data_IF_808853510285
#
_entry.id   IF_808853510285
#
_cell.length_a   1.000
_cell.length_b   1.000
_cell.length_c   1.000
_cell.angle_alpha   90.00
_cell.angle_beta   90.00
_cell.angle_gamma   90.00
#
_symmetry.space_group_name_H-M   'P 1'
#
loop_
_entity.id
_entity.type
_entity.pdbx_description
1 polymer ?
#
# COMPACT_ATOMS: atom_id res chain seq x y z
N UNK A 1 18.40 -1.08 11.63
CA UNK A 1 19.43 -0.66 11.35
C UNK A 1 20.87 -1.34 11.09
N UNK A 2 21.66 -1.60 12.60
CA UNK A 2 22.77 -2.43 12.43
C UNK A 2 22.96 -3.57 12.23
N UNK A 3 21.76 -4.57 12.04
CA UNK A 3 21.48 -5.54 11.87
C UNK A 3 22.04 -5.18 9.93
N UNK A 4 21.04 -4.92 9.52
CA UNK A 4 20.88 -3.86 8.08
C UNK A 4 22.64 -3.98 7.78
N UNK A 5 23.00 -3.26 8.16
CA UNK A 5 24.70 -2.39 8.19
C UNK A 5 25.41 -3.19 8.16
N UNK A 6 26.04 -4.12 8.96
CA UNK A 6 26.73 -5.06 9.47
C UNK A 6 26.93 -6.37 8.29
N UNK A 7 25.88 -6.50 7.24
CA UNK A 7 25.87 -7.64 6.70
C UNK A 7 26.91 -8.36 5.83
N UNK A 8 27.28 -8.89 5.70
CA UNK A 8 28.82 -9.33 4.80
C UNK A 8 28.96 -9.11 3.08
N UNK A 9 27.26 -8.70 2.88
CA UNK A 9 27.07 -8.28 1.19
C UNK A 9 26.64 -7.26 1.16
N UNK A 10 26.88 -6.09 2.06
CA UNK A 10 27.27 -4.56 2.52
C UNK A 10 28.09 -4.33 1.49
N UNK A 11 28.34 -3.28 0.86
CA UNK A 11 29.02 -3.10 -0.29
C UNK A 11 28.80 -1.40 0.27
N UNK A 12 30.14 -0.42 0.54
CA UNK A 12 30.50 0.68 0.45
C UNK A 12 30.60 1.19 -0.94
N UNK A 13 29.24 1.75 -1.47
CA UNK A 13 29.94 2.58 -2.55
C UNK A 13 30.44 3.92 -2.69
N UNK A 14 32.02 3.77 -3.34
CA UNK A 14 32.52 5.15 -3.67
C UNK A 14 32.41 5.44 -5.01
N UNK A 15 31.66 6.43 -5.01
CA UNK A 15 32.27 6.75 -6.89
C UNK A 15 32.94 7.93 -6.67
N UNK A 16 33.95 7.69 -7.80
CA UNK A 16 34.41 9.23 -7.81
C UNK A 16 33.37 10.37 -8.49
N UNK A 17 33.75 11.40 -8.37
CA UNK A 17 33.35 12.74 -8.18
C UNK A 17 33.31 13.08 -9.81
N UNK A 18 32.69 13.22 -10.79
CA UNK A 18 32.70 13.49 -12.30
C UNK A 18 32.01 15.09 -12.52
N UNK A 19 32.07 15.79 -13.18
CA UNK A 19 31.57 16.81 -13.48
C UNK A 19 30.13 16.96 -13.71
N UNK A 20 29.51 16.05 -13.93
CA UNK A 20 28.13 15.62 -14.29
C UNK A 20 27.63 15.15 -12.73
N UNK A 21 28.45 15.16 -11.76
CA UNK A 21 27.87 14.55 -10.45
C UNK A 21 28.27 15.80 -9.63
N UNK A 22 28.91 16.88 -10.68
CA UNK A 22 28.84 18.46 -9.27
C UNK A 22 27.45 19.30 -10.19
N UNK A 23 27.11 18.84 -11.15
CA UNK A 23 26.63 19.73 -11.74
C UNK A 23 24.77 19.51 -11.09
N UNK A 24 24.83 17.56 -11.25
CA UNK A 24 23.43 17.26 -10.96
C UNK A 24 23.58 17.95 -9.09
N UNK A 25 24.54 17.76 -8.52
CA UNK A 25 24.54 18.83 -6.76
C UNK A 25 24.30 19.91 -6.67
N UNK A 26 24.43 20.71 -8.08
CA UNK A 26 24.32 21.94 -8.20
C UNK A 26 22.86 22.21 -7.94
N UNK A 27 22.02 22.03 -9.22
CA UNK A 27 20.90 21.91 -9.36
C UNK A 27 20.11 21.03 -8.15
N UNK A 28 20.44 19.74 -7.53
CA UNK A 28 19.92 19.59 -6.38
C UNK A 28 19.47 20.94 -5.13
N UNK A 29 20.99 21.47 -5.09
CA UNK A 29 20.58 22.39 -4.33
C UNK A 29 19.80 23.94 -4.44
N UNK A 30 19.73 24.09 -5.65
CA UNK A 30 19.04 25.27 -6.17
C UNK A 30 17.30 25.03 -6.17
N UNK A 31 17.34 23.50 -5.91
CA UNK A 31 15.28 23.16 -6.45
C UNK A 31 15.59 23.06 -4.61
N UNK A 32 16.32 22.06 -3.58
CA UNK A 32 16.33 22.71 -2.41
C UNK A 32 15.81 24.07 -1.73
N UNK A 33 16.73 24.80 -2.51
CA UNK A 33 16.42 26.46 -2.24
C UNK A 33 15.02 27.03 -2.32
N UNK A 34 14.78 26.85 -3.78
CA UNK A 34 13.28 26.59 -4.13
C UNK A 34 12.46 26.15 -2.98
N UNK A 35 12.28 24.80 -2.93
CA UNK A 35 11.49 24.45 -2.09
C UNK A 35 11.05 25.06 -0.37
N UNK A 36 12.62 25.46 0.46
CA UNK A 36 12.50 26.07 1.15
C UNK A 36 12.18 27.35 1.01
N UNK A 37 12.36 28.11 0.02
CA UNK A 37 11.69 29.56 -0.37
C UNK A 37 9.76 29.24 -0.53
N UNK A 38 9.49 28.16 -1.13
CA UNK A 38 8.04 28.29 -1.70
C UNK A 38 6.98 27.25 -0.06
N UNK A 39 7.92 26.74 0.34
CA UNK A 39 6.95 26.33 1.86
C UNK A 39 7.98 26.00 3.20
N UNK A 40 7.98 27.42 3.49
CA UNK A 40 8.96 27.82 4.71
C UNK A 40 8.63 27.18 5.82
N UNK A 41 7.40 26.90 5.98
CA UNK A 41 7.11 25.88 7.04
C UNK A 41 7.48 24.63 7.19
N UNK A 42 7.78 24.03 6.59
CA UNK A 42 8.04 22.62 6.37
C UNK A 42 9.67 22.71 6.81
N UNK A 43 10.77 23.92 6.39
CA UNK A 43 12.08 23.54 7.05
C UNK A 43 12.29 25.04 8.29
N UNK A 44 11.01 25.21 8.68
CA UNK A 44 11.29 26.10 9.82
C UNK A 44 11.00 25.54 11.42
N UNK A 45 10.47 24.28 11.60
CA UNK A 45 10.22 24.24 12.93
C UNK A 45 9.86 22.73 13.06
N UNK A 46 11.01 21.64 12.88
CA UNK A 46 11.20 20.23 12.71
C UNK A 46 10.54 19.83 14.34
N UNK A 47 10.80 20.46 15.20
CA UNK A 47 10.36 20.41 16.58
C UNK A 47 8.83 20.63 17.29
N UNK A 48 8.63 21.97 16.51
CA UNK A 48 6.89 22.53 16.60
C UNK A 48 6.05 21.46 15.74
N UNK A 49 6.68 20.94 14.32
CA UNK A 49 5.62 20.08 13.62
C UNK A 49 5.47 18.84 14.64
N UNK A 50 6.78 18.46 14.90
CA UNK A 50 6.79 17.05 15.93
C UNK A 50 5.97 17.23 17.21
N UNK A 51 5.75 18.41 17.88
CA UNK A 51 4.99 18.35 19.10
C UNK A 51 3.88 18.62 18.60
N UNK A 52 3.65 19.51 18.01
CA UNK A 52 2.22 19.96 17.78
C UNK A 52 1.08 19.23 16.98
N UNK A 53 1.70 17.94 16.29
CA UNK A 53 0.64 16.85 16.11
C UNK A 53 0.50 15.37 16.68
N UNK A 54 0.86 15.23 17.69
CA UNK A 54 1.15 13.86 18.84
C UNK A 54 0.01 13.43 19.17
N UNK A 55 -0.38 12.20 18.70
CA UNK A 55 -1.17 11.77 18.83
C UNK A 55 -1.18 10.60 20.16
N UNK A 56 -1.85 10.67 20.41
CA UNK A 56 -1.94 9.45 21.92
C UNK A 56 -2.33 8.12 21.54
N UNK A 57 -1.64 7.30 21.91
CA UNK A 57 -2.01 6.14 21.41
C UNK A 57 -1.58 5.21 22.34
N UNK A 58 -2.41 4.24 22.59
CA UNK A 58 -2.60 3.13 24.37
C UNK A 58 -1.40 2.04 23.74
N UNK A 59 -0.74 1.49 23.21
CA UNK A 59 0.32 0.55 22.56
C UNK A 59 0.67 0.89 20.93
N UNK A 60 1.81 0.79 20.92
CA UNK A 60 2.66 0.49 19.69
C UNK A 60 3.52 -0.86 19.44
N UNK A 61 3.28 -1.68 18.53
CA UNK A 61 3.91 -2.64 18.25
C UNK A 61 4.56 -3.14 16.98
N UNK A 62 5.94 -2.80 16.56
CA UNK A 62 6.67 -2.98 15.55
C UNK A 62 6.86 -4.67 14.95
N UNK A 63 6.10 -4.60 13.99
CA UNK A 63 6.29 -5.83 13.37
C UNK A 63 7.26 -5.93 12.07
N UNK A 64 7.48 -6.95 11.46
CA UNK A 64 8.79 -6.94 10.17
C UNK A 64 8.95 -8.69 10.09
N UNK A 65 9.41 -8.85 8.89
CA UNK A 65 9.48 -9.85 8.16
C UNK A 65 10.93 -10.08 8.23
N UNK A 66 11.57 -11.55 8.15
CA UNK A 66 12.74 -11.57 8.85
C UNK A 66 14.07 -10.99 7.74
N UNK A 67 15.06 -10.82 8.17
CA UNK A 67 15.98 -9.70 7.25
C UNK A 67 16.58 -10.84 6.31
N UNK A 68 16.93 -12.13 6.73
CA UNK A 68 17.84 -12.83 6.02
C UNK A 68 16.86 -13.59 4.92
N UNK A 69 17.42 -13.73 3.38
CA UNK A 69 16.87 -13.82 2.44
C UNK A 69 16.07 -15.54 2.74
N UNK A 70 17.06 -16.74 3.45
CA UNK A 70 16.58 -18.05 3.74
C UNK A 70 15.95 -18.27 4.66
N UNK A 71 15.42 -17.06 5.83
CA UNK A 71 14.36 -16.90 6.73
C UNK A 71 13.31 -16.68 6.66
N UNK A 72 13.08 -16.19 5.13
CA UNK A 72 11.98 -15.27 5.13
C UNK A 72 10.49 -16.31 5.21
N UNK A 73 9.98 -16.26 6.36
CA UNK A 73 8.36 -16.62 6.43
C UNK A 73 7.46 -15.26 6.59
N UNK A 74 6.24 -15.34 6.15
CA UNK A 74 5.03 -14.23 6.11
C UNK A 74 4.89 -13.73 7.40
N UNK A 75 5.85 -13.33 8.06
CA UNK A 75 5.41 -12.91 10.08
C UNK A 75 4.18 -12.01 9.93
N UNK A 76 4.55 -10.74 8.77
CA UNK A 76 3.81 -9.41 9.17
C UNK A 76 2.75 -10.01 8.35
N UNK A 77 2.29 -10.59 7.53
CA UNK A 77 1.22 -11.26 6.96
C UNK A 77 0.11 -11.44 7.87
N UNK A 78 0.66 -13.07 8.37
CA UNK A 78 0.64 -13.62 9.29
C UNK A 78 -0.64 -12.87 10.59
N UNK A 79 0.19 -12.29 10.81
CA UNK A 79 0.04 -11.06 12.27
C UNK A 79 -1.22 -10.12 11.85
N UNK A 80 -1.28 -9.66 10.80
CA UNK A 80 -2.14 -9.00 10.37
C UNK A 80 -3.23 -9.68 9.89
N UNK A 81 -3.70 -11.11 9.35
CA UNK A 81 -4.36 -12.06 9.34
C UNK A 81 -5.46 -12.46 11.25
N UNK A 82 -4.16 -12.40 11.88
CA UNK A 82 -4.90 -12.59 13.47
C UNK A 82 -5.43 -11.22 13.82
N UNK A 83 -5.25 -10.41 13.53
CA UNK A 83 -5.83 -8.97 14.12
C UNK A 83 -6.88 -9.34 13.37
N UNK A 84 -6.86 -9.13 12.15
CA UNK A 84 -8.59 -9.22 11.27
C UNK A 84 -9.20 -9.93 11.98
N UNK A 85 -9.15 -11.53 12.21
CA UNK A 85 -9.68 -12.50 13.13
C UNK A 85 -10.80 -12.10 14.67
N UNK A 86 -9.74 -11.03 15.01
CA UNK A 86 -10.25 -10.32 16.38
C UNK A 86 -11.70 -9.42 16.15
N UNK A 87 -11.32 -8.46 14.96
CA UNK A 87 -12.41 -7.59 14.37
C UNK A 87 -13.54 -7.81 13.98
N UNK A 88 -14.13 -6.77 13.90
CA UNK A 88 -15.70 -7.17 12.61
C UNK A 88 -15.33 -6.26 11.33
N UNK A 89 -15.10 -4.92 11.07
CA UNK A 89 -15.27 -4.01 10.02
C UNK A 89 -13.58 -4.05 9.63
N UNK A 90 -13.14 -4.58 8.15
CA UNK A 90 -11.75 -4.16 8.43
C UNK A 90 -11.47 -3.70 6.82
N UNK A 91 -10.89 -2.09 7.12
CA UNK A 91 -10.63 -1.56 5.56
C UNK A 91 -9.11 -1.76 5.37
N UNK A 92 -8.61 -2.40 4.36
CA UNK A 92 -6.99 -2.09 3.81
C UNK A 92 -7.15 -1.59 2.66
N UNK A 93 -5.76 -0.60 3.16
CA UNK A 93 -5.47 0.28 1.91
C UNK A 93 -4.23 -0.51 1.01
N UNK A 94 -4.08 -0.63 -0.20
CA UNK A 94 -2.79 -0.86 -0.65
C UNK A 94 -2.64 -0.24 -2.12
N UNK A 95 -1.55 -0.03 -2.67
CA UNK A 95 -1.39 0.36 -4.14
C UNK A 95 -2.13 -1.00 -5.51
N UNK A 96 -2.22 -1.95 -5.17
CA UNK A 96 -2.52 -2.92 -6.00
C UNK A 96 -2.57 -4.29 -5.05
N UNK A 97 -3.01 -5.70 -5.40
CA UNK A 97 -3.94 -6.92 -4.71
C UNK A 97 -3.22 -7.45 -5.80
N UNK A 98 -2.16 -8.30 -5.37
CA UNK A 98 -1.59 -9.51 -6.04
C UNK A 98 -1.21 -10.86 -5.17
N UNK A 99 -2.55 -11.67 -4.91
CA UNK A 99 -2.65 -12.69 -3.63
C UNK A 99 -2.19 -14.37 -4.29
N UNK A 100 -1.65 -15.16 -3.79
CA UNK A 100 -1.80 -16.27 -3.81
C UNK A 100 -2.91 -17.11 -3.48
N UNK A 101 -3.10 -18.40 -3.70
CA UNK A 101 -4.68 -18.96 -3.16
C UNK A 101 -4.81 -18.98 -2.48
N UNK A 102 -3.52 -18.69 -1.25
CA UNK A 102 -3.30 -18.84 0.18
C UNK A 102 -4.36 -17.70 0.77
N UNK A 103 -3.69 -16.84 0.56
CA UNK A 103 -4.19 -15.14 0.88
C UNK A 103 -5.68 -14.70 0.55
N UNK A 104 -6.07 -15.71 -0.78
CA UNK A 104 -7.40 -15.55 -1.34
C UNK A 104 -8.64 -16.68 0.16
N UNK A 105 -8.16 -17.43 0.32
CA UNK A 105 -8.62 -18.37 0.80
C UNK A 105 -8.85 -17.67 1.86
N UNK A 106 -7.69 -17.07 2.94
CA UNK A 106 -7.98 -16.57 3.99
C UNK A 106 -8.69 -15.35 4.25
N UNK A 107 -8.67 -14.62 2.94
CA UNK A 107 -10.07 -13.74 3.09
C UNK A 107 -11.17 -13.97 2.89
N UNK A 108 -11.14 -15.21 2.16
CA UNK A 108 -12.63 -15.96 2.44
C UNK A 108 -13.22 -16.51 3.13
N UNK A 109 -12.65 -16.85 4.57
CA UNK A 109 -12.31 -17.69 5.53
C UNK A 109 -12.95 -16.29 6.50
N UNK A 110 -11.94 -15.25 6.65
CA UNK A 110 -12.51 -14.22 7.18
C UNK A 110 -13.81 -13.57 6.68
N UNK A 111 -14.27 -13.16 5.18
CA UNK A 111 -15.78 -12.86 5.06
C UNK A 111 -16.62 -14.06 4.81
N UNK A 112 -16.36 -15.16 5.26
CA UNK A 112 -17.49 -16.09 5.56
C UNK A 112 -17.91 -16.56 7.08
N UNK A 113 -16.74 -15.98 7.89
CA UNK A 113 -16.44 -15.76 9.21
C UNK A 113 -17.85 -14.12 9.78
N UNK A 114 -18.27 -14.05 8.66
CA UNK A 114 -18.45 -12.55 8.63
C UNK A 114 -18.13 -11.74 8.86
N UNK A 115 -16.86 -11.39 8.57
CA UNK A 115 -16.19 -10.30 8.73
C UNK A 115 -16.42 -9.51 7.54
N UNK A 116 -16.35 -7.62 7.64
CA UNK A 116 -16.61 -7.24 6.68
C UNK A 116 -15.77 -6.34 6.65
N UNK A 117 -14.84 -6.81 5.18
CA UNK A 117 -13.87 -6.81 4.38
C UNK A 117 -13.88 -5.98 3.15
N UNK A 118 -13.41 -4.75 3.24
CA UNK A 118 -13.48 -3.09 2.45
C UNK A 118 -11.55 -3.25 1.72
N UNK A 119 -11.55 -3.37 0.39
CA UNK A 119 -10.40 -2.85 -0.13
C UNK A 119 -10.21 -1.94 -0.85
N UNK A 120 -9.26 -0.60 -0.66
CA UNK A 120 -8.95 0.58 -1.52
C UNK A 120 -7.73 0.56 -2.02
N UNK A 121 -7.60 0.46 -3.66
CA UNK A 121 -6.73 -0.04 -4.33
C UNK A 121 -7.10 0.84 -5.46
N UNK A 122 -5.87 0.97 -6.41
CA UNK A 122 -5.88 2.13 -7.72
C UNK A 122 -6.61 1.55 -8.96
N UNK A 123 -7.64 2.33 -9.44
CA UNK A 123 -8.06 1.77 -10.85
C UNK A 123 -7.31 1.98 -11.69
N UNK A 124 -7.08 0.96 -12.67
CA UNK A 124 -6.39 0.51 -13.69
C UNK A 124 -6.21 1.38 -14.33
N UNK A 125 -6.64 2.14 -14.29
CA UNK A 125 -6.74 3.78 -15.42
C UNK A 125 -5.96 4.88 -14.41
N UNK A 126 -5.51 4.87 -13.67
CA UNK A 126 -4.91 5.54 -12.74
C UNK A 126 -3.66 5.06 -11.72
N UNK A 127 -3.73 3.71 -12.04
CA UNK A 127 -2.86 3.27 -11.48
C UNK A 127 -1.14 3.04 -12.03
N UNK A 128 0.04 3.44 -11.40
CA UNK A 128 0.95 3.76 -11.77
C UNK A 128 2.32 2.62 -12.11
N UNK A 129 1.40 1.55 -11.73
CA UNK A 129 2.30 0.17 -11.50
C UNK A 129 1.90 -0.86 -12.72
N UNK A 130 2.08 -0.97 -13.69
CA UNK A 130 1.34 -1.67 -14.56
C UNK A 130 1.25 -3.42 -14.55
N UNK A 131 2.16 -3.69 -13.61
CA UNK A 131 2.05 -5.10 -13.37
C UNK A 131 0.98 -5.09 -12.29
N UNK A 132 0.81 -4.17 -11.30
CA UNK A 132 -0.17 -4.63 -10.56
C UNK A 132 -1.31 -4.64 -11.14
N UNK A 133 -1.60 -3.27 -11.94
CA UNK A 133 -3.15 -2.78 -13.05
C UNK A 133 -3.20 -4.36 -13.96
N UNK A 134 -2.19 -4.84 -14.37
CA UNK A 134 -2.62 -6.35 -14.71
C UNK A 134 -2.85 -7.00 -14.23
N UNK A 135 -2.19 -7.56 -13.00
CA UNK A 135 -2.51 -8.89 -12.31
C UNK A 135 -3.81 -8.34 -11.61
N UNK A 136 -4.46 -7.46 -11.65
CA UNK A 136 -5.94 -6.85 -10.78
C UNK A 136 -7.13 -7.46 -12.25
N UNK A 137 -6.26 -7.13 -13.11
CA UNK A 137 -7.51 -7.08 -14.44
C UNK A 137 -7.43 -8.94 -14.86
N UNK A 138 -6.25 -9.46 -14.06
CA UNK A 138 -6.50 -11.34 -14.35
C UNK A 138 -7.55 -11.83 -13.16
N UNK A 139 -6.70 -10.82 -11.67
CA UNK A 139 -7.06 -11.85 -11.32
C UNK A 139 -8.55 -11.05 -9.91
N UNK A 140 -9.28 -9.89 -10.60
CA UNK A 140 -10.73 -9.56 -10.20
C UNK A 140 -11.48 -10.05 -9.50
N UNK A 141 -11.83 -11.56 -10.59
CA UNK A 141 -13.22 -11.99 -10.25
C UNK A 141 -12.37 -13.38 -9.28
N UNK A 142 -11.54 -13.35 -8.95
CA UNK A 142 -10.71 -14.46 -7.62
C UNK A 142 -10.70 -13.14 -6.43
N UNK A 143 -10.36 -12.07 -6.56
CA UNK A 143 -10.35 -11.14 -5.36
C UNK A 143 -12.21 -11.12 -4.94
N UNK A 144 -12.61 -10.63 -5.77
CA UNK A 144 -14.54 -10.66 -5.59
C UNK A 144 -15.21 -11.75 -5.32
N UNK A 145 -14.80 -12.49 -5.41
CA UNK A 145 -15.07 -14.25 -4.86
C UNK A 145 -14.64 -14.33 -3.61
N UNK A 146 -13.74 -13.95 -2.86
CA UNK A 146 -13.58 -13.75 -1.47
C UNK A 146 -14.61 -13.28 -0.76
N UNK A 147 -15.04 -12.69 -1.35
CA UNK A 147 -16.30 -11.75 -0.49
C UNK A 147 -16.16 -10.14 0.39
N UNK A 148 -14.95 -10.04 -0.30
CA UNK A 148 -14.33 -8.81 0.18
C UNK A 148 -15.47 -7.63 -0.87
N UNK A 149 -15.27 -6.50 -0.80
CA UNK A 149 -15.73 -5.07 -1.14
C UNK A 149 -14.57 -4.25 -2.08
N UNK A 150 -14.32 -3.97 -2.87
CA UNK A 150 -13.29 -3.59 -3.83
C UNK A 150 -13.30 -2.13 -4.07
N UNK A 151 -12.51 -0.99 -3.37
CA UNK A 151 -13.18 0.55 -4.24
C UNK A 151 -11.76 0.48 -5.08
N UNK A 152 -12.09 0.71 -6.37
CA UNK A 152 -11.14 1.22 -7.50
C UNK A 152 -10.91 2.66 -7.33
N UNK A 153 -10.15 3.24 -6.81
CA UNK A 153 -9.67 4.49 -6.66
C UNK A 153 -9.25 5.62 -7.88
N UNK A 154 -9.81 6.46 -8.58
CA UNK A 154 -9.36 7.13 -9.46
C UNK A 154 -9.06 8.64 -8.83
N UNK A 155 -8.44 8.44 -8.11
CA UNK A 155 -7.93 9.92 -7.73
C UNK A 155 -6.93 10.73 -8.13
N UNK A 156 -6.87 10.80 -9.90
CA UNK A 156 -5.53 11.25 -10.60
C UNK A 156 -4.26 11.09 -10.48
N UNK A 157 -3.99 11.04 -8.79
CA UNK A 157 -2.52 10.52 -8.60
C UNK A 157 -2.39 8.93 -8.04
N UNK A 158 -0.97 8.19 -8.14
CA UNK A 158 -1.22 6.80 -7.69
C UNK A 158 -1.55 7.17 -6.05
N UNK A 159 -2.12 6.30 -5.90
CA UNK A 159 -2.78 5.68 -4.49
C UNK A 159 -1.32 4.87 -3.76
N UNK A 160 -0.72 5.33 -3.20
CA UNK A 160 0.28 4.50 -2.39
C UNK A 160 0.52 3.88 -0.51
N UNK A 161 -0.70 4.29 -0.03
CA UNK A 161 -0.83 4.16 1.43
C UNK A 161 -1.10 2.71 1.79
N UNK A 162 -0.33 2.11 2.51
CA UNK A 162 -0.75 0.90 2.93
C UNK A 162 -1.11 0.67 4.59
N UNK A 163 -2.28 0.23 4.71
CA UNK A 163 -3.03 0.68 6.14
C UNK A 163 -3.99 -0.66 6.34
N UNK A 164 -4.17 -1.42 7.30
CA UNK A 164 -5.12 -2.01 7.38
C UNK A 164 -6.03 -1.73 8.34
N UNK A 165 -7.12 -1.04 8.99
CA UNK A 165 -7.61 -0.56 9.75
C UNK A 165 -8.67 -1.52 10.09
N UNK A 166 -8.74 -1.91 11.75
CA UNK A 166 -9.47 -3.01 12.33
C UNK A 166 -10.69 -2.23 13.05
N UNK A 167 -11.56 -2.33 13.31
CA UNK A 167 -13.05 -1.48 13.92
C UNK A 167 -12.79 0.00 14.20
N UNK A 168 -12.71 0.55 15.47
CA UNK A 168 -12.59 2.11 15.94
C UNK A 168 -11.46 2.23 16.47
N UNK A 169 -10.22 1.36 16.71
CA UNK A 169 -9.31 1.39 17.39
C UNK A 169 -7.73 0.90 16.88
N UNK A 170 -7.90 -0.42 15.75
CA UNK A 170 -6.54 -0.80 15.35
C UNK A 170 -6.35 -0.75 14.33
N UNK A 171 -5.25 -0.09 14.52
CA UNK A 171 -4.53 0.51 12.94
C UNK A 171 -3.48 -0.48 12.80
N UNK A 172 -2.99 -0.86 11.67
CA UNK A 172 -1.52 -1.33 10.94
C UNK A 172 -1.28 -0.43 9.62
N UNK A 173 -0.08 -0.08 10.07
CA UNK A 173 0.54 1.10 8.91
C UNK A 173 2.28 0.48 8.84
N UNK A 174 2.39 1.07 7.16
CA UNK A 174 3.96 0.63 7.01
C UNK A 174 4.36 0.62 5.63
N UNK A 175 5.13 -0.58 5.17
CA UNK A 175 5.49 -0.52 4.21
C UNK A 175 4.76 -1.80 3.04
N UNK A 176 4.45 -2.93 3.86
CA UNK A 176 3.48 -3.97 3.67
C UNK A 176 2.43 -3.76 2.46
N UNK A 177 2.67 -3.97 1.29
CA UNK A 177 1.44 -4.12 0.55
C UNK A 177 0.58 -5.98 0.48
N UNK A 178 -0.53 -5.48 -0.07
CA UNK A 178 -1.32 -7.27 0.02
C UNK A 178 -0.92 -7.75 -1.27
N UNK A 179 0.17 -8.26 -1.52
CA UNK A 179 0.68 -8.74 -2.60
C UNK A 179 1.83 -9.54 -2.41
N UNK A 180 2.42 -10.19 -3.23
CA UNK A 180 3.33 -11.95 -2.98
C UNK A 180 4.95 -11.65 -2.29
N UNK A 181 5.31 -10.39 -3.09
CA UNK A 181 6.70 -9.90 -2.55
C UNK A 181 7.04 -9.13 -1.80
N UNK A 182 5.65 -8.48 -0.96
CA UNK A 182 5.74 -8.24 0.33
C UNK A 182 5.14 -9.41 1.42
N UNK A 183 4.37 -10.28 0.62
CA UNK A 183 4.51 -11.01 2.29
C UNK A 183 5.64 -12.68 1.76
N UNK A 184 6.01 -12.79 0.78
CA UNK A 184 6.95 -13.87 1.24
C UNK A 184 8.90 -13.35 0.87
N UNK A 185 8.95 -12.31 0.30
CA UNK A 185 10.38 -11.99 -0.25
C UNK A 185 10.56 -10.69 0.25
N UNK A 186 9.90 -10.18 0.60
CA UNK A 186 10.62 -8.53 1.00
C UNK A 186 10.82 -8.53 2.45
N UNK A 187 11.55 -7.46 2.84
CA UNK A 187 11.47 -6.86 4.68
C UNK A 187 10.57 -6.11 4.51
N UNK A 188 9.64 -6.41 5.33
CA UNK A 188 8.55 -5.36 5.38
C UNK A 188 8.45 -5.22 7.04
N UNK A 189 8.16 -3.45 7.05
CA UNK A 189 8.36 -3.35 8.49
C UNK A 189 6.97 -2.32 8.52
N UNK A 190 5.73 -3.08 10.09
CA UNK A 190 4.58 -2.00 10.05
C UNK A 190 4.82 -1.93 11.65
N UNK A 191 3.77 -0.74 12.11
CA UNK A 191 3.28 -0.12 13.24
C UNK A 191 2.30 -0.82 13.24
N UNK A 192 1.96 -1.88 14.31
CA UNK A 192 0.55 -2.25 14.83
C UNK A 192 -0.11 -0.82 16.24
N UNK A 193 -0.81 -0.13 15.80
CA UNK A 193 -0.97 0.59 16.82
C UNK A 193 -2.86 0.48 17.53
N UNK A 194 -2.92 0.49 18.80
CA UNK A 194 -4.35 1.23 19.39
C UNK A 194 -3.94 2.19 19.79
N UNK A 195 -5.18 2.88 19.00
CA UNK A 195 -5.74 4.20 19.15
C UNK A 195 -6.89 4.91 18.15
N UNK A 196 -8.25 5.05 19.04
CA UNK A 196 -9.53 5.34 18.48
C UNK A 196 -9.14 6.00 17.48
N UNK A 197 -8.13 7.65 18.36
CA UNK A 197 -8.03 9.33 17.61
C UNK A 197 -7.62 8.68 16.25
N UNK A 198 -6.14 7.72 16.37
CA UNK A 198 -5.63 7.53 15.06
C UNK A 198 -6.39 6.68 14.23
N UNK A 199 -7.12 6.10 14.66
CA UNK A 199 -7.38 5.06 13.45
C UNK A 199 -8.90 5.71 12.95
N UNK A 200 -9.55 6.72 13.79
CA UNK A 200 -10.42 7.55 13.18
C UNK A 200 -9.81 8.67 12.23
N UNK A 201 -8.83 8.84 12.38
CA UNK A 201 -7.74 9.97 11.21
C UNK A 201 -7.51 9.69 10.11
N UNK A 202 -7.27 7.93 10.36
CA UNK A 202 -6.91 7.35 9.12
C UNK A 202 -8.38 6.72 7.89
N UNK A 203 -9.26 6.15 8.58
CA UNK A 203 -10.57 6.69 8.23
C UNK A 203 -10.96 7.56 7.75
N UNK A 204 -11.18 8.63 8.34
CA UNK A 204 -11.37 10.08 7.60
C UNK A 204 -11.08 10.48 6.12
N UNK A 205 -9.21 10.37 6.26
CA UNK A 205 -8.36 10.33 4.78
C UNK A 205 -8.87 9.10 3.72
N UNK A 206 -8.78 7.63 4.13
CA UNK A 206 -9.55 6.87 3.45
C UNK A 206 -10.87 7.00 2.56
N UNK A 207 -11.75 7.81 3.59
CA UNK A 207 -13.45 8.18 3.32
C UNK A 207 -13.14 8.98 1.96
N UNK A 208 -12.21 9.97 2.05
CA UNK A 208 -11.80 10.48 0.96
C UNK A 208 -11.58 9.88 -0.54
N UNK A 209 -10.74 8.99 -0.34
CA UNK A 209 -10.41 7.96 -1.41
C UNK A 209 -11.90 7.20 -2.09
N UNK A 210 -12.81 6.43 -1.03
CA UNK A 210 -13.85 6.04 -1.61
C UNK A 210 -14.68 6.47 -2.09
N UNK A 211 -14.90 8.40 -2.18
CA UNK A 211 -15.35 9.05 -2.43
C UNK A 211 -15.15 9.26 -4.19
N UNK A 212 -14.17 9.14 -4.31
CA UNK A 212 -13.05 8.95 -5.53
C UNK A 212 -13.25 7.63 -6.11
N UNK A 213 -13.83 6.50 -5.82
CA UNK A 213 -13.40 5.33 -6.15
C UNK A 213 -15.04 5.04 -6.63
N UNK A 214 -14.75 3.71 -7.92
CA UNK A 214 -16.06 2.55 -8.06
C UNK A 214 -16.04 1.38 -7.14
N UNK A 215 -16.85 1.38 -6.74
CA UNK A 215 -17.17 0.02 -5.66
C UNK A 215 -17.86 -0.72 -6.19
N UNK A 216 -17.25 -1.88 -6.32
CA UNK A 216 -17.65 -3.99 -6.42
C UNK A 216 -17.64 -4.52 -5.26
N UNK A 217 -18.59 -5.25 -5.23
CA UNK A 217 -18.54 -6.89 -4.14
C UNK A 217 -19.16 -7.62 -4.79
N UNK A 218 -19.21 -8.79 -4.63
CA UNK A 218 -19.66 -10.19 -5.53
C UNK A 218 -21.37 -9.67 -4.81
N UNK A 219 -22.52 -10.23 -5.73
CA UNK A 219 -23.80 -10.46 -5.51
C UNK A 219 -24.62 -8.96 -4.99
N UNK A 220 -23.59 -7.51 -4.83
CA UNK A 220 -24.01 -6.51 -5.15
C UNK A 220 -24.10 -5.46 -6.46
N UNK A 221 -25.04 -4.69 -6.62
CA UNK A 221 -24.56 -3.88 -7.33
C UNK A 221 -23.72 -2.88 -7.10
N UNK A 222 -22.70 -2.20 -8.58
CA UNK A 222 -21.53 -1.52 -8.38
C UNK A 222 -22.40 -0.15 -7.61
N UNK A 223 -21.10 0.80 -7.47
CA UNK A 223 -21.71 2.26 -6.74
C UNK A 223 -19.85 2.54 -7.41
N UNK A 224 -20.63 4.17 -7.54
CA UNK A 224 -19.89 4.54 -7.63
C UNK A 224 -19.69 6.34 -6.36
N UNK A 225 -18.65 6.78 -5.96
CA UNK A 225 -18.31 7.41 -4.74
C UNK A 225 -18.88 9.27 -5.63
N UNK A 226 -18.96 9.79 -5.06
CA UNK A 226 -19.64 11.29 -5.08
C UNK A 226 -18.70 11.80 -6.24
N UNK A 227 -17.58 11.74 -5.80
CA UNK A 227 -15.95 12.80 -6.30
C UNK A 227 -15.43 11.45 -7.90
N UNK A 228 -16.20 10.80 -7.96
CA UNK A 228 -15.99 10.01 -8.86
C UNK A 228 -15.70 10.08 -10.24
N UNK A 229 -14.58 10.37 -11.27
CA UNK A 229 -14.62 11.07 -12.28
C UNK A 229 -13.63 9.51 -13.24
N UNK A 230 -15.17 8.77 -14.45
CA UNK A 230 -14.49 7.97 -14.93
C UNK A 230 -13.32 8.57 -15.87
N UNK A 231 -12.10 7.62 -15.91
CA UNK A 231 -11.36 7.57 -16.71
C UNK A 231 -11.44 6.82 -17.60
N UNK A 232 -11.16 6.51 -18.94
CA UNK A 232 -11.11 5.82 -20.10
C UNK A 232 -9.15 5.62 -20.30
N UNK A 233 -9.00 4.14 -20.31
CA UNK A 233 -7.77 3.61 -21.16
C UNK A 233 -7.50 4.31 -22.20
N UNK A 234 -6.97 4.59 -23.11
CA UNK A 234 -6.59 4.73 -24.60
C UNK A 234 -6.03 3.23 -25.15
N UNK A 235 -6.68 3.44 -26.76
CA UNK A 235 -6.87 2.22 -27.11
C UNK A 235 -5.03 1.72 -27.21
N UNK A 236 -3.82 2.45 -27.40
CA UNK A 236 -2.64 1.99 -26.40
C UNK A 236 -2.70 1.28 -25.41
N UNK A 237 -3.07 1.83 -24.31
CA UNK A 237 -3.04 1.20 -23.05
C UNK A 237 -3.80 0.12 -22.99
N UNK A 238 -4.92 -0.30 -23.55
CA UNK A 238 -5.48 -1.48 -23.81
C UNK A 238 -4.91 -2.81 -24.49
N UNK A 239 -4.13 -2.07 -25.47
CA UNK A 239 -3.26 -3.24 -26.16
C UNK A 239 -1.84 -3.23 -25.56
N UNK A 240 -1.36 -2.98 -25.19
CA UNK A 240 -0.41 -3.41 -23.60
C UNK A 240 -0.55 -3.95 -22.77
N UNK A 241 -1.70 -3.56 -21.92
CA UNK A 241 -2.18 -4.37 -21.18
C UNK A 241 -2.78 -5.91 -21.93
N UNK A 242 -3.17 -5.81 -22.53
CA UNK A 242 -3.72 -7.27 -23.18
C UNK A 242 -2.80 -8.15 -23.42
N UNK A 243 -1.63 -7.84 -23.77
CA UNK A 243 -0.30 -8.37 -23.98
C UNK A 243 0.45 -8.45 -22.49
N UNK A 244 0.50 -7.83 -22.15
CA UNK A 244 0.57 -7.82 -20.41
C UNK A 244 0.24 -8.96 -19.70
N UNK A 245 -1.14 -8.56 -19.50
CA UNK A 245 -1.76 -10.37 -19.00
C UNK A 245 -1.55 -11.46 -19.64
N UNK A 246 -0.45 -11.83 -20.28
CA UNK A 246 -0.82 -13.06 -20.71
C UNK A 246 1.04 -13.62 -20.36
N UNK A 247 1.91 -12.22 -20.65
CA UNK A 247 3.10 -12.28 -19.88
C UNK A 247 3.42 -12.07 -18.47
N UNK A 248 2.25 -11.64 -17.59
CA UNK A 248 2.30 -11.66 -16.21
C UNK A 248 2.53 -13.10 -15.71
N UNK A 249 2.02 -13.65 -16.47
CA UNK A 249 1.76 -15.14 -15.84
C UNK A 249 2.61 -16.22 -14.79
N UNK A 250 3.94 -16.24 -15.83
CA UNK A 250 4.92 -16.80 -14.93
C UNK A 250 5.93 -16.11 -14.32
N UNK A 251 5.82 -14.68 -14.75
CA UNK A 251 6.67 -14.40 -13.37
C UNK A 251 5.34 -13.65 -12.44
N UNK A 252 4.25 -14.28 -12.10
CA UNK A 252 3.51 -13.50 -11.17
C UNK A 252 3.72 -13.55 -9.85
N UNK A 253 4.73 -14.22 -8.99
CA UNK A 253 5.49 -15.14 -7.70
C UNK A 253 6.25 -14.30 -7.42
N UNK A 254 6.64 -13.43 -8.44
CA UNK A 254 8.18 -11.98 -7.39
C UNK A 254 7.44 -10.71 -8.06
N UNK A 255 5.74 -10.77 -8.35
CA UNK A 255 5.45 -9.26 -7.87
C UNK A 255 4.55 -8.84 -6.55
#
# INVERSE_FOLDING_TARGET
FEKIWVQPDQKIFRKKETEKTKEGLALLREHYKELQTAYPEAFSETETLLTQNLIRVDSIQFLHNPLYADEKVPVVYQRICQEMEQGETILIQTPYIICDKGMYQDLSELCRAGKQIEIITNAVESGANPWGCTDYLNERKSILKTGAGVYACMAGQSLHTKTVLIDDETSIVGSYNLDLRSTYLDTELMLLVKSKELNKQLRDQAAAYQEKSAYEKAGKPSRTGSLYEKKEMSGMQKVIYSILRILIRPIREVL
#
